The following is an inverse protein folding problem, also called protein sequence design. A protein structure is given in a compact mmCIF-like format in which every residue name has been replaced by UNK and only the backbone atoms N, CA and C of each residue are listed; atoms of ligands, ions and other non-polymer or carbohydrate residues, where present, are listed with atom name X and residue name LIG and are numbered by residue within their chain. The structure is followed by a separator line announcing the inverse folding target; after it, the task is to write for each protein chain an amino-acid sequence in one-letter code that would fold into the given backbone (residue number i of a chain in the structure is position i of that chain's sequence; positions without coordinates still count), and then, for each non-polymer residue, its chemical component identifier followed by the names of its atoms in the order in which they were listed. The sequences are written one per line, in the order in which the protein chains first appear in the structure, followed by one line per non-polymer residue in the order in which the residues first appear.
data_IF_735864803008
#
_entry.id   IF_735864803008
#
_cell.length_a   1.000
_cell.length_b   1.000
_cell.length_c   1.000
_cell.angle_alpha   90.00
_cell.angle_beta   90.00
_cell.angle_gamma   90.00
#
_symmetry.space_group_name_H-M   'P 1'
#
loop_
_entity.id
_entity.type
_entity.pdbx_description
1 polymer ?
#
# COMPACT_ATOMS: atom_id res chain seq x y z
N UNK A 1 10.59 8.55 12.17
CA UNK A 1 10.13 6.73 12.15
C UNK A 1 10.99 6.03 10.83
N UNK A 2 11.00 5.11 10.51
CA UNK A 2 11.32 3.99 9.54
C UNK A 2 10.28 3.65 8.50
N UNK A 3 10.29 3.34 7.77
CA UNK A 3 9.35 2.82 6.63
C UNK A 3 9.19 1.35 7.11
N UNK A 4 7.46 1.05 6.83
CA UNK A 4 7.60 -0.41 7.15
C UNK A 4 6.63 -1.01 5.80
N UNK A 5 7.48 -2.29 5.59
CA UNK A 5 7.06 -3.27 4.25
C UNK A 5 5.70 -4.07 4.89
N UNK A 6 4.97 -4.38 3.94
CA UNK A 6 3.34 -5.21 4.41
C UNK A 6 3.71 -6.32 4.46
N UNK A 7 5.32 -7.25 4.68
CA UNK A 7 5.76 -8.32 5.36
C UNK A 7 5.63 -8.19 7.01
N UNK A 8 6.03 -6.72 7.62
CA UNK A 8 6.10 -6.24 8.70
C UNK A 8 5.04 -5.86 9.48
N UNK A 9 4.90 -5.60 10.95
CA UNK A 9 4.01 -5.28 11.75
C UNK A 9 3.29 -4.25 11.58
N UNK A 10 2.10 -3.62 11.48
CA UNK A 10 1.70 -2.46 10.78
C UNK A 10 1.75 -1.68 11.95
N UNK A 11 1.91 -0.33 11.95
CA UNK A 11 1.84 0.67 12.81
C UNK A 11 0.76 1.31 13.37
N UNK A 12 0.61 1.41 14.76
CA UNK A 12 -0.80 1.74 14.99
C UNK A 12 -1.31 3.56 14.43
N UNK A 13 -1.07 4.03 13.14
CA UNK A 13 -1.45 5.08 12.93
C UNK A 13 -3.34 5.41 12.87
N UNK A 14 -2.98 6.91 13.83
CA UNK A 14 -4.58 6.90 13.78
C UNK A 14 -5.36 6.23 14.37
N UNK A 15 -4.80 5.15 15.28
CA UNK A 15 -5.57 4.38 16.17
C UNK A 15 -5.92 4.74 17.23
N UNK A 16 -7.27 4.65 17.82
CA UNK A 16 -7.43 5.22 19.45
C UNK A 16 -8.08 6.76 19.40
N UNK A 17 -8.23 7.11 20.93
CA UNK A 17 -9.84 8.58 20.76
C UNK A 17 -9.13 9.30 22.24
N UNK A 18 -8.28 9.94 22.02
CA UNK A 18 -7.17 10.99 20.76
C UNK A 18 -6.56 9.53 20.24
N UNK A 19 -5.86 9.66 18.95
CA UNK A 19 -5.11 8.76 18.51
C UNK A 19 -3.41 9.59 18.84
N UNK A 20 -2.97 8.39 18.92
CA UNK A 20 -1.22 8.91 19.37
C UNK A 20 -0.37 9.01 18.33
N UNK A 21 -0.38 8.69 17.43
CA UNK A 21 0.34 8.63 16.19
C UNK A 21 -0.39 9.21 15.21
N UNK A 22 -0.29 10.32 14.73
CA UNK A 22 -0.98 11.25 13.94
C UNK A 22 -0.19 11.48 12.53
N UNK A 23 -0.61 11.27 11.21
CA UNK A 23 0.51 11.75 10.34
C UNK A 23 0.38 12.88 10.20
N UNK A 24 2.09 13.60 10.31
CA UNK A 24 2.42 14.95 10.11
C UNK A 24 1.57 15.64 8.75
N UNK A 25 1.32 16.95 8.87
CA UNK A 25 0.74 17.09 7.49
C UNK A 25 1.44 18.06 6.61
N UNK A 26 2.62 18.18 6.49
CA UNK A 26 3.62 18.25 5.81
C UNK A 26 4.72 17.13 5.43
N UNK A 27 4.15 16.03 5.86
CA UNK A 27 5.19 14.64 5.59
C UNK A 27 4.43 13.67 4.85
N UNK A 28 3.14 14.01 4.71
CA UNK A 28 1.73 13.22 5.11
C UNK A 28 2.25 11.95 2.82
N UNK A 29 2.74 12.82 2.51
CA UNK A 29 3.73 11.80 1.43
C UNK A 29 4.91 11.53 1.38
N UNK A 30 5.54 11.28 2.56
CA UNK A 30 6.78 11.07 2.20
C UNK A 30 6.63 10.09 3.33
N UNK A 31 7.88 9.13 3.27
CA UNK A 31 8.36 8.36 3.80
C UNK A 31 8.61 8.36 5.38
N UNK A 32 7.94 8.03 6.52
CA UNK A 32 6.95 6.74 6.42
C UNK A 32 5.73 6.41 6.30
N UNK A 33 5.23 7.57 6.34
CA UNK A 33 3.91 8.09 6.30
C UNK A 33 2.90 7.83 5.44
N UNK A 34 3.61 7.70 4.20
CA UNK A 34 2.98 7.66 2.52
C UNK A 34 2.58 6.18 2.74
N UNK A 35 3.06 5.25 3.65
CA UNK A 35 2.80 3.72 3.41
C UNK A 35 1.08 3.79 3.65
N UNK A 36 0.98 4.37 5.03
CA UNK A 36 -0.90 4.79 5.61
C UNK A 36 -1.29 5.49 4.69
N UNK A 37 -0.80 6.89 4.48
CA UNK A 37 -1.48 8.02 4.17
C UNK A 37 -1.91 8.03 2.72
N UNK A 38 -1.54 6.93 1.81
CA UNK A 38 -1.71 6.81 0.52
C UNK A 38 -3.17 5.96 0.50
N UNK A 39 -3.20 4.72 1.86
CA UNK A 39 -4.47 4.07 1.72
C UNK A 39 -5.73 4.24 2.25
N UNK A 40 -5.37 5.67 2.90
CA UNK A 40 -6.27 6.78 4.25
C UNK A 40 -6.29 8.31 3.43
N UNK A 41 -6.04 8.37 2.50
CA UNK A 41 -6.01 10.07 2.02
C UNK A 41 -7.38 10.54 2.04
N UNK A 42 -8.60 9.99 2.19
CA UNK A 42 -9.92 10.68 2.76
C UNK A 42 -9.69 11.24 4.17
N UNK A 43 -9.25 10.49 4.99
CA UNK A 43 -9.03 10.90 6.41
C UNK A 43 -8.06 12.19 6.74
N UNK A 44 -7.07 12.52 5.71
CA UNK A 44 -6.46 13.74 5.80
C UNK A 44 -6.43 14.82 5.41
N UNK A 45 -6.70 14.47 3.94
CA UNK A 45 -7.23 15.78 3.18
C UNK A 45 -8.44 15.55 2.83
N UNK A 46 -8.67 16.91 2.10
CA UNK A 46 -10.13 16.96 1.26
C UNK A 46 -10.55 16.33 0.46
N UNK A 47 -11.32 15.28 -0.27
CA UNK A 47 -11.57 15.01 -0.70
C UNK A 47 -13.13 15.15 -1.40
N UNK A 48 -13.25 14.69 -3.08
CA UNK A 48 -14.48 14.16 -3.13
C UNK A 48 -15.05 12.99 -3.61
N UNK A 49 -15.82 12.62 -3.85
CA UNK A 49 -16.39 11.20 -4.51
C UNK A 49 -16.55 11.51 -5.67
N UNK A 50 -16.25 10.44 -5.99
CA UNK A 50 -16.07 10.11 -7.98
C UNK A 50 -16.96 8.65 -8.06
N UNK A 51 -18.04 8.91 -7.75
CA UNK A 51 -19.31 7.94 -8.19
C UNK A 51 -18.85 6.97 -9.12
N UNK A 52 -19.20 5.98 -8.72
CA UNK A 52 -18.94 4.66 -10.23
C UNK A 52 -20.52 4.17 -10.76
N UNK A 53 -21.62 4.70 -10.31
CA UNK A 53 -22.62 3.63 -10.62
C UNK A 53 -23.13 2.49 -9.56
N UNK A 54 -24.04 2.07 -9.95
CA UNK A 54 -24.28 1.19 -9.23
C UNK A 54 -23.76 -0.18 -9.91
N UNK A 55 -23.55 -1.11 -9.04
CA UNK A 55 -23.30 -2.97 -9.79
C UNK A 55 -21.92 -2.56 -10.23
N UNK A 56 -21.10 -3.64 -10.86
CA UNK A 56 -20.10 -4.05 -11.58
C UNK A 56 -20.33 -3.26 -12.84
N UNK A 57 -19.50 -2.46 -13.34
CA UNK A 57 -19.54 -2.30 -14.70
C UNK A 57 -19.06 -3.30 -15.96
N UNK A 58 -17.64 -4.13 -15.39
CA UNK A 58 -17.32 -5.60 -15.98
C UNK A 58 -17.11 -5.92 -14.81
N UNK A 59 -16.97 -7.51 -14.84
CA UNK A 59 -16.01 -8.06 -14.35
C UNK A 59 -14.79 -8.46 -15.19
N UNK A 60 -13.38 -8.74 -14.89
CA UNK A 60 -12.30 -8.83 -15.34
C UNK A 60 -12.58 -10.83 -15.45
N UNK A 61 -12.03 -10.80 -16.95
CA UNK A 61 -12.09 -12.39 -17.05
C UNK A 61 -10.87 -13.02 -16.41
N UNK A 62 -11.08 -14.43 -15.35
CA UNK A 62 -10.28 -14.62 -14.65
C UNK A 62 -9.19 -15.93 -15.15
N UNK A 63 -7.97 -16.00 -15.35
CA UNK A 63 -7.29 -17.79 -15.18
C UNK A 63 -6.24 -17.02 -14.04
N UNK A 64 -6.60 -17.06 -12.61
CA UNK A 64 -5.45 -16.99 -11.82
C UNK A 64 -4.83 -17.81 -11.88
N UNK A 65 -3.41 -17.37 -11.73
CA UNK A 65 -2.11 -18.15 -11.83
C UNK A 65 -1.41 -17.42 -10.60
N UNK A 66 -0.55 -18.49 -9.41
CA UNK A 66 0.23 -18.02 -8.97
C UNK A 66 1.46 -17.53 -9.10
N UNK A 67 1.80 -16.33 -8.78
CA UNK A 67 3.29 -15.69 -9.20
C UNK A 67 4.05 -15.55 -8.16
N UNK A 68 3.56 -15.73 -6.88
CA UNK A 68 4.74 -15.27 -5.98
C UNK A 68 6.18 -15.74 -5.43
N UNK A 69 6.32 -17.12 -6.40
CA UNK A 69 7.66 -17.82 -6.53
C UNK A 69 8.23 -17.49 -7.81
N UNK A 70 7.57 -16.62 -8.96
CA UNK A 70 8.27 -16.26 -9.84
C UNK A 70 9.98 -16.08 -9.95
N UNK A 71 10.91 -16.56 -10.16
CA UNK A 71 12.32 -15.91 -10.54
C UNK A 71 12.40 -14.59 -10.97
N UNK A 72 12.64 -13.53 -10.10
CA UNK A 72 13.53 -12.20 -10.50
C UNK A 72 14.20 -11.28 -10.02
N UNK A 73 14.92 -10.50 -10.20
CA UNK A 73 15.95 -9.87 -9.51
C UNK A 73 15.23 -8.71 -9.07
N UNK A 74 15.96 -8.09 -7.64
CA UNK A 74 15.38 -6.87 -6.94
C UNK A 74 16.24 -5.86 -6.82
N UNK A 75 15.95 -4.67 -6.42
CA UNK A 75 16.21 -3.24 -6.71
C UNK A 75 17.95 -3.37 -6.73
N UNK A 76 18.66 -4.36 -6.26
CA UNK A 76 20.45 -4.30 -6.23
C UNK A 76 20.30 -5.44 -7.31
N UNK A 77 20.12 -6.29 -8.26
CA UNK A 77 20.32 -6.67 -9.11
C UNK A 77 20.24 -8.41 -8.48
N UNK A 78 20.08 -8.45 -7.42
CA UNK A 78 20.38 -10.00 -6.76
C UNK A 78 19.21 -11.01 -6.92
N UNK A 79 19.08 -11.99 -7.23
CA UNK A 79 17.84 -13.10 -7.62
C UNK A 79 17.03 -12.95 -6.09
N UNK A 80 15.97 -12.78 -6.67
CA UNK A 80 14.59 -12.94 -5.41
C UNK A 80 13.47 -13.55 -6.19
N UNK A 81 11.83 -13.17 -5.00
CA UNK A 81 10.89 -14.01 -6.40
C UNK A 81 10.31 -12.35 -6.17
N UNK A 82 9.21 -12.60 -7.23
CA UNK A 82 8.25 -11.52 -7.44
C UNK A 82 7.74 -10.95 -6.26
N UNK A 83 7.08 -12.03 -5.22
CA UNK A 83 6.34 -11.66 -4.14
C UNK A 83 7.38 -10.73 -3.10
N UNK A 84 8.98 -11.07 -3.18
CA UNK A 84 10.16 -10.81 -2.34
C UNK A 84 10.40 -9.47 -2.75
N UNK A 85 10.64 -8.79 -4.33
CA UNK A 85 10.53 -7.79 -5.33
C UNK A 85 9.50 -6.43 -4.15
N UNK A 86 8.00 -7.16 -4.73
CA UNK A 86 6.70 -6.43 -4.33
C UNK A 86 6.81 -5.85 -2.78
N UNK A 87 7.66 -6.95 -1.91
CA UNK A 87 7.59 -6.56 -0.18
C UNK A 87 8.72 -5.54 -0.54
N UNK A 88 9.84 -5.93 -0.58
CA UNK A 88 11.43 -5.23 -0.62
C UNK A 88 11.17 -3.67 -1.39
N UNK A 89 10.40 -3.61 -2.14
CA UNK A 89 9.53 -1.89 -2.97
C UNK A 89 8.41 -1.35 -2.22
N UNK A 90 7.80 -2.08 -1.10
CA UNK A 90 6.73 -1.38 -0.50
C UNK A 90 5.53 -1.21 -1.20
N UNK A 91 5.08 -2.27 -2.32
CA UNK A 91 4.17 -2.38 -3.30
C UNK A 91 2.76 -2.68 -2.78
N UNK A 92 1.69 -2.01 -2.31
CA UNK A 92 0.24 -1.89 -1.66
C UNK A 92 -0.11 -2.68 -2.72
N UNK A 93 -0.20 -2.51 -3.92
CA UNK A 93 -0.93 -3.27 -5.01
C UNK A 93 -0.36 -3.67 -6.36
N UNK A 94 -1.06 -5.23 -6.69
CA UNK A 94 -0.48 -5.63 -7.82
C UNK A 94 -1.35 -6.73 -8.79
N UNK A 95 -2.09 -6.69 -9.58
CA UNK A 95 -3.26 -7.36 -10.63
C UNK A 95 -2.28 -7.59 -12.19
#
# INVERSE_FOLDING_TARGET
MTSYRNSEPVPPIMQGSPPKMVPPKLDWDRGPWNRWTFQHIREILPTVEVWRGNGHRRRFERAEVDLDALPVNDSTGAPTTLAGLLDETYTDGFL
#
